data_IF_344491669757
#
_entry.id   IF_344491669757
#
_cell.length_a   1.000
_cell.length_b   1.000
_cell.length_c   1.000
_cell.angle_alpha   90.00
_cell.angle_beta   90.00
_cell.angle_gamma   90.00
#
_symmetry.space_group_name_H-M   'P 1'
#
loop_
_entity.id
_entity.type
_entity.pdbx_description
1 polymer ?
#
# COMPACT_ATOMS: atom_id res chain seq x y z
N UNK A 1 -19.06 -13.45 -19.02
CA UNK A 1 -19.23 -12.43 -18.10
C UNK A 1 -18.00 -11.22 -18.80
N UNK A 2 -18.59 -10.41 -19.24
CA UNK A 2 -17.75 -9.40 -19.24
C UNK A 2 -17.18 -8.55 -18.27
N UNK A 3 -15.79 -8.84 -18.02
CA UNK A 3 -14.86 -7.89 -17.13
C UNK A 3 -14.27 -6.95 -17.46
N UNK A 4 -15.30 -5.97 -18.47
CA UNK A 4 -14.50 -4.71 -18.87
C UNK A 4 -14.56 -4.12 -17.62
N UNK A 5 -12.80 -3.04 -17.56
CA UNK A 5 -12.51 -2.76 -16.79
C UNK A 5 -13.27 -1.34 -16.95
N UNK A 6 -14.00 -0.23 -15.42
CA UNK A 6 -14.44 0.67 -15.26
C UNK A 6 -13.16 1.55 -15.35
N UNK A 7 -13.79 2.83 -15.25
CA UNK A 7 -12.74 4.05 -15.71
C UNK A 7 -12.48 4.14 -14.03
N UNK A 8 -13.43 3.60 -12.94
CA UNK A 8 -12.75 3.49 -11.47
C UNK A 8 -11.86 2.93 -11.05
N UNK A 9 -12.08 1.80 -11.51
CA UNK A 9 -10.96 0.31 -11.14
C UNK A 9 -9.76 1.12 -11.68
N UNK A 10 -9.54 1.35 -12.78
CA UNK A 10 -8.50 1.82 -13.33
C UNK A 10 -7.95 3.23 -12.90
N UNK A 11 -8.47 4.30 -12.33
CA UNK A 11 -8.28 5.29 -11.69
C UNK A 11 -7.56 4.90 -9.95
N UNK A 12 -8.63 3.68 -9.44
CA UNK A 12 -8.20 3.11 -8.28
C UNK A 12 -6.66 2.23 -8.66
N UNK A 13 -6.12 2.06 -9.25
CA UNK A 13 -4.76 1.05 -9.15
C UNK A 13 -3.47 2.04 -9.83
N UNK A 14 -4.20 3.04 -10.56
CA UNK A 14 -3.24 3.73 -11.52
C UNK A 14 -3.25 4.67 -9.16
N UNK A 15 -3.81 5.05 -8.84
CA UNK A 15 -3.56 5.99 -8.12
C UNK A 15 -3.00 4.97 -6.92
N UNK A 16 -2.71 3.82 -6.27
CA UNK A 16 -2.27 2.83 -5.37
C UNK A 16 -0.92 2.37 -6.25
N UNK A 17 -0.85 2.31 -7.41
CA UNK A 17 0.80 1.86 -8.07
C UNK A 17 1.67 2.63 -8.89
N UNK A 18 0.71 4.23 -9.19
CA UNK A 18 1.12 4.68 -9.70
C UNK A 18 1.43 4.26 -11.49
N UNK A 19 1.99 5.12 -12.34
CA UNK A 19 2.08 4.45 -13.78
C UNK A 19 2.95 3.38 -14.03
N UNK A 20 3.88 3.09 -13.32
CA UNK A 20 5.20 1.86 -12.95
C UNK A 20 4.36 0.74 -13.24
N UNK A 21 3.97 0.15 -14.35
CA UNK A 21 3.33 -1.26 -15.02
C UNK A 21 3.77 -2.21 -14.39
N UNK A 22 5.10 -2.53 -14.30
CA UNK A 22 5.47 -3.65 -13.53
C UNK A 22 5.12 -3.58 -11.95
N UNK A 23 4.56 -2.96 -11.17
CA UNK A 23 4.27 -2.97 -10.11
C UNK A 23 2.52 -2.93 -9.94
N UNK A 24 2.14 -2.84 -10.92
CA UNK A 24 0.85 -2.94 -10.79
C UNK A 24 0.41 -4.72 -10.84
N UNK A 25 -1.07 -5.33 -10.28
CA UNK A 25 -1.11 -6.36 -9.81
C UNK A 25 -1.04 -7.74 -11.05
N UNK A 26 -0.55 -8.36 -11.39
CA UNK A 26 -0.62 -9.48 -12.40
C UNK A 26 -2.07 -9.73 -13.55
N UNK A 27 -2.81 -10.05 -12.67
CA UNK A 27 -3.94 -10.61 -12.99
C UNK A 27 -4.43 -9.41 -14.06
N UNK A 28 -4.39 -7.72 -13.74
CA UNK A 28 -5.06 -7.08 -14.11
C UNK A 28 -4.29 -5.87 -14.74
N UNK A 29 -2.89 -6.11 -14.75
CA UNK A 29 -1.91 -5.84 -15.62
C UNK A 29 -2.42 -5.72 -17.12
N UNK A 30 -2.68 -6.44 -17.83
CA UNK A 30 -3.23 -7.07 -19.75
C UNK A 30 -4.28 -5.54 -19.46
N UNK A 31 -5.14 -6.14 -18.72
CA UNK A 31 -6.51 -4.98 -18.90
C UNK A 31 -6.83 -3.84 -18.81
N UNK A 32 -5.46 -3.62 -17.98
CA UNK A 32 -5.01 -2.14 -17.29
C UNK A 32 -4.79 -1.03 -18.65
N UNK A 33 -3.71 -2.13 -19.42
CA UNK A 33 -2.88 -1.40 -20.36
C UNK A 33 -3.51 -1.36 -21.72
N UNK A 34 -4.95 -2.46 -22.20
CA UNK A 34 -5.68 -2.41 -23.01
C UNK A 34 -6.58 -1.26 -22.93
N UNK A 35 -7.41 -1.08 -21.88
CA UNK A 35 -7.86 -0.25 -21.16
C UNK A 35 -7.34 1.41 -21.66
N UNK A 36 -6.26 1.95 -20.98
CA UNK A 36 -5.42 3.09 -21.20
C UNK A 36 -5.32 3.45 -22.93
N UNK A 37 -5.23 2.16 -24.05
CA UNK A 37 -4.74 2.46 -24.85
C UNK A 37 -6.35 2.59 -25.66
N UNK A 38 -7.28 2.25 -25.50
CA UNK A 38 -8.62 2.41 -26.13
C UNK A 38 -9.40 3.47 -25.12
N UNK A 39 -8.99 4.08 -23.90
CA UNK A 39 -9.72 5.06 -23.29
C UNK A 39 -9.36 5.91 -23.22
N UNK A 40 -9.37 7.34 -23.76
CA UNK A 40 -8.61 8.68 -23.67
C UNK A 40 -8.75 9.40 -22.37
N UNK A 41 -9.60 9.03 -21.62
CA UNK A 41 -9.78 9.56 -20.15
C UNK A 41 -8.94 8.75 -19.56
N UNK A 42 -8.59 7.41 -19.58
CA UNK A 42 -7.83 6.29 -18.64
C UNK A 42 -6.15 7.09 -19.05
N UNK A 43 -5.75 7.37 -20.83
CA UNK A 43 -4.90 7.40 -21.10
C UNK A 43 -4.34 8.80 -20.36
N UNK A 44 -5.31 9.63 -19.92
CA UNK A 44 -5.18 11.15 -19.47
C UNK A 44 -4.51 10.93 -17.66
N UNK A 45 -5.48 10.11 -17.36
CA UNK A 45 -5.20 9.37 -15.89
C UNK A 45 -3.73 8.99 -15.59
N UNK A 46 -3.21 7.85 -16.50
CA UNK A 46 -2.22 7.24 -16.51
C UNK A 46 -1.07 8.26 -16.65
N UNK A 47 -0.91 9.65 -18.05
CA UNK A 47 0.01 10.43 -18.16
C UNK A 47 -0.13 11.12 -17.23
N UNK A 48 -1.39 11.45 -16.70
CA UNK A 48 -0.86 12.34 -15.34
C UNK A 48 -0.03 11.66 -14.14
N UNK A 49 -0.24 10.54 -13.86
CA UNK A 49 0.30 9.64 -12.96
C UNK A 49 2.03 9.76 -13.42
N UNK A 50 2.29 9.07 -14.31
CA UNK A 50 3.57 9.42 -14.87
C UNK A 50 4.28 10.09 -14.90
N UNK A 51 3.86 11.68 -14.79
CA UNK A 51 4.48 13.17 -14.70
C UNK A 51 4.66 13.41 -13.41
N UNK A 52 3.70 12.66 -12.23
CA UNK A 52 3.97 12.39 -10.88
C UNK A 52 5.19 11.55 -10.28
N UNK A 53 5.51 10.78 -11.02
CA UNK A 53 6.37 9.33 -10.77
C UNK A 53 7.43 10.15 -11.37
N UNK A 54 7.16 10.70 -11.88
CA UNK A 54 8.85 11.07 -12.96
C UNK A 54 9.66 12.63 -12.30
N UNK A 55 8.28 13.60 -11.93
CA UNK A 55 8.39 14.30 -10.28
C UNK A 55 9.49 13.67 -9.60
N UNK A 56 8.11 12.79 -9.03
CA UNK A 56 9.18 12.06 -7.24
C UNK A 56 10.43 11.15 -7.61
N UNK A 57 10.94 10.64 -8.70
CA UNK A 57 11.90 9.98 -9.46
C UNK A 57 12.62 11.05 -8.69
N UNK A 58 12.51 12.30 -9.89
CA UNK A 58 13.44 13.41 -9.77
C UNK A 58 13.89 14.41 -8.67
N UNK A 59 13.39 13.99 -7.32
CA UNK A 59 13.58 14.60 -6.01
C UNK A 59 15.16 14.19 -5.90
N UNK A 60 16.04 14.83 -5.29
CA UNK A 60 17.19 14.49 -5.32
C UNK A 60 17.37 13.70 -3.68
N UNK A 61 18.51 12.76 -4.13
CA UNK A 61 18.65 12.14 -2.74
C UNK A 61 18.67 12.86 -1.27
N UNK A 62 18.96 14.25 -1.30
CA UNK A 62 19.12 14.94 0.24
C UNK A 62 17.99 15.68 -0.01
N UNK A 63 16.78 15.37 0.03
CA UNK A 63 15.00 15.70 0.41
C UNK A 63 14.59 13.90 0.64
N UNK A 64 15.16 13.25 -0.45
CA UNK A 64 14.92 11.74 0.10
C UNK A 64 15.71 11.54 1.85
N UNK A 65 15.21 11.72 2.49
CA UNK A 65 15.51 11.91 3.85
C UNK A 65 15.39 10.23 4.27
N UNK A 66 16.89 9.26 4.08
CA UNK A 66 17.40 8.27 4.62
C UNK A 66 17.04 8.96 6.20
N UNK A 67 16.29 8.22 6.97
CA UNK A 67 16.25 8.39 8.25
C UNK A 67 17.51 8.51 8.90
N UNK A 68 18.07 9.33 9.41
CA UNK A 68 19.21 9.53 10.28
C UNK A 68 19.46 8.40 11.04
N UNK A 69 20.84 7.64 10.66
CA UNK A 69 21.53 6.65 11.53
C UNK A 69 21.08 6.46 12.81
N UNK A 70 20.81 7.32 13.77
CA UNK A 70 20.47 7.55 15.25
C UNK A 70 19.18 7.09 14.85
N UNK A 71 18.03 7.60 14.01
CA UNK A 71 16.36 7.46 14.14
C UNK A 71 16.25 6.12 13.88
N UNK A 72 17.33 5.35 12.48
CA UNK A 72 17.17 4.42 12.22
C UNK A 72 17.50 2.91 13.27
N UNK A 73 18.70 3.28 14.08
CA UNK A 73 19.23 2.54 14.98
C UNK A 73 18.28 2.51 16.01
N UNK A 74 17.84 3.53 16.48
CA UNK A 74 16.68 3.63 17.80
C UNK A 74 15.23 2.71 17.36
N UNK A 75 14.65 2.82 15.98
CA UNK A 75 13.91 1.61 15.24
C UNK A 75 13.71 0.48 15.36
N UNK A 76 15.44 0.11 15.50
CA UNK A 76 16.03 -1.41 15.12
C UNK A 76 15.94 -1.92 16.82
N UNK A 77 16.58 -0.86 17.66
CA UNK A 77 16.45 -1.35 19.29
C UNK A 77 15.05 -1.51 19.42
N UNK A 78 14.50 -0.55 19.37
CA UNK A 78 12.68 -0.79 19.94
C UNK A 78 12.27 -2.08 19.20
N UNK A 79 12.23 -2.49 18.35
CA UNK A 79 11.94 -3.70 17.34
C UNK A 79 12.54 -5.48 18.24
N UNK A 80 13.27 -4.76 18.40
CA UNK A 80 14.43 -6.16 19.18
C UNK A 80 13.79 -6.23 20.49
N UNK A 81 13.39 -5.32 20.77
CA UNK A 81 13.17 -4.67 22.43
C UNK A 81 11.77 -5.52 22.12
N UNK A 82 10.79 -4.80 21.76
CA UNK A 82 9.19 -5.54 21.55
C UNK A 82 9.21 -6.94 21.00
N UNK A 83 10.07 -7.64 20.13
CA UNK A 83 10.37 -9.21 20.01
C UNK A 83 10.59 -9.73 21.15
N UNK A 84 11.64 -9.14 22.12
CA UNK A 84 12.10 -9.99 23.19
C UNK A 84 11.03 -10.03 24.18
N UNK A 85 10.20 -9.01 24.46
CA UNK A 85 9.10 -8.94 25.17
C UNK A 85 7.86 -9.73 24.61
N UNK A 86 7.53 -9.72 23.79
CA UNK A 86 6.64 -11.02 23.20
C UNK A 86 7.16 -12.67 23.41
N UNK A 87 7.68 -12.72 23.50
CA UNK A 87 8.49 -13.85 24.01
C UNK A 87 9.25 -14.16 25.10
N UNK A 88 8.97 -13.29 26.22
CA UNK A 88 8.65 -13.47 27.44
C UNK A 88 7.88 -13.49 27.49
N UNK A 89 6.40 -12.70 27.19
CA UNK A 89 5.00 -12.88 27.67
C UNK A 89 4.60 -14.10 27.56
N UNK A 90 5.13 -14.99 26.35
CA UNK A 90 4.56 -16.41 26.58
C UNK A 90 4.62 -17.09 27.49
N UNK A 91 4.60 -16.67 28.54
CA UNK A 91 4.80 -17.25 30.37
C UNK A 91 4.05 -17.38 31.27
N UNK A 92 2.93 -15.89 30.73
CA UNK A 92 1.55 -15.99 31.62
C UNK A 92 0.13 -16.27 31.24
N UNK A 93 -0.87 -17.71 31.66
CA UNK A 93 -2.10 -17.75 31.09
C UNK A 93 -2.33 -16.77 30.49
N UNK A 94 -3.05 -16.75 29.30
CA UNK A 94 -4.48 -15.95 29.08
C UNK A 94 -5.50 -15.39 30.04
N UNK A 95 -5.68 -14.27 30.82
CA UNK A 95 -6.74 -13.61 30.84
C UNK A 95 -7.32 -13.45 29.70
N UNK A 96 -7.95 -14.06 29.14
CA UNK A 96 -9.04 -13.90 28.04
C UNK A 96 -9.88 -13.10 28.20
N UNK A 97 -10.24 -11.21 27.87
CA UNK A 97 -11.04 -10.34 28.04
C UNK A 97 -12.66 -10.41 27.86
N UNK A 98 -13.42 -10.81 28.38
CA UNK A 98 -14.31 -11.46 28.13
C UNK A 98 -15.23 -10.45 28.07
N UNK A 99 -15.66 -9.70 25.88
CA UNK A 99 -16.65 -9.02 26.26
C UNK A 99 -18.46 -9.47 26.98
N UNK A 100 -18.94 -8.61 27.30
CA UNK A 100 -20.74 -9.05 27.64
C UNK A 100 -21.33 -8.95 26.31
N UNK A 101 -21.90 -9.97 25.48
CA UNK A 101 -22.64 -10.07 24.21
C UNK A 101 -23.57 -9.62 24.71
N UNK A 102 -23.98 -8.77 23.75
CA UNK A 102 -25.65 -7.52 23.48
C UNK A 102 -26.38 -8.77 23.09
N UNK A 103 -27.96 -8.56 24.37
CA UNK A 103 -28.86 -9.37 24.02
C UNK A 103 -29.62 -8.95 22.87
N UNK A 104 -29.65 -9.62 21.99
CA UNK A 104 -30.58 -9.38 20.46
C UNK A 104 -32.25 -9.18 21.07
N UNK A 105 -32.55 -7.92 20.39
CA UNK A 105 -34.04 -7.17 20.90
C UNK A 105 -35.15 -8.43 20.20
N UNK A 106 -36.43 -8.69 20.88
CA UNK A 106 -37.28 -9.41 21.35
C UNK A 106 -38.58 -8.47 19.58
#
# INVERSE_FOLDING_TARGET
>A
MSNEMTLQEFENHVAAYGAKTALWPEQHRSAMQDFAGSNTDAAAILARAARLDAWLDDMPEAVSHHPSDELHNRIIADMETALAGKASDTGEAGEIVSFPTPAAPS
#
